data_IF_833001506186
#
_entry.id   IF_833001506186
#
_cell.length_a   1.000
_cell.length_b   1.000
_cell.length_c   1.000
_cell.angle_alpha   90.00
_cell.angle_beta   90.00
_cell.angle_gamma   90.00
#
_symmetry.space_group_name_H-M   'P 1'
#
loop_
_entity.id
_entity.type
_entity.pdbx_description
1 polymer ?
#
# COMPACT_ATOMS: atom_id res chain seq x y z
N UNK A 1 -25.90 5.22 -4.26
CA UNK A 1 -24.56 5.58 -4.89
C UNK A 1 -24.66 5.09 -6.67
N UNK A 2 -24.33 6.65 -7.83
CA UNK A 2 -24.23 6.25 -8.81
C UNK A 2 -22.82 6.69 -9.34
N UNK A 3 -22.56 5.45 -10.64
CA UNK A 3 -21.06 6.02 -10.70
C UNK A 3 -21.15 7.22 -11.57
N UNK A 4 -20.05 8.42 -10.98
CA UNK A 4 -20.08 10.05 -11.92
C UNK A 4 -19.48 9.44 -13.35
N UNK A 5 -19.11 8.67 -13.81
CA UNK A 5 -18.28 8.54 -15.05
C UNK A 5 -19.35 8.52 -16.22
N UNK A 6 -20.72 7.31 -16.53
CA UNK A 6 -21.09 7.50 -17.31
C UNK A 6 -22.41 9.10 -17.49
N UNK A 7 -21.95 10.04 -16.08
CA UNK A 7 -23.06 10.95 -16.13
C UNK A 7 -21.94 12.66 -16.11
N UNK A 8 -20.92 12.23 -16.54
CA UNK A 8 -20.06 13.16 -17.08
C UNK A 8 -20.90 14.42 -17.71
N UNK A 9 -20.26 16.05 -16.86
CA UNK A 9 -21.43 17.08 -17.36
C UNK A 9 -21.24 17.56 -18.78
N UNK A 10 -22.18 17.97 -19.80
CA UNK A 10 -21.72 18.60 -21.39
C UNK A 10 -21.14 19.96 -20.54
N UNK A 11 -20.20 20.56 -21.47
CA UNK A 11 -19.64 21.02 -21.64
C UNK A 11 -20.00 22.08 -21.61
N UNK A 12 -19.82 23.71 -20.82
CA UNK A 12 -20.53 24.70 -20.67
C UNK A 12 -21.50 25.17 -19.46
N UNK A 13 -22.46 23.74 -18.86
CA UNK A 13 -23.13 24.15 -17.46
C UNK A 13 -22.10 23.24 -16.55
N UNK A 14 -21.63 24.33 -15.52
CA UNK A 14 -21.08 24.27 -14.22
C UNK A 14 -21.31 25.21 -12.80
N UNK A 15 -22.63 24.27 -12.58
CA UNK A 15 -23.05 24.98 -11.02
C UNK A 15 -23.25 23.66 -10.76
N UNK A 16 -23.80 23.95 -9.40
CA UNK A 16 -23.82 22.60 -8.23
C UNK A 16 -25.40 22.33 -8.37
N UNK A 17 -25.95 22.91 -8.71
CA UNK A 17 -27.58 23.12 -8.87
C UNK A 17 -27.68 22.83 -10.25
N UNK A 18 -27.01 22.84 -11.57
CA UNK A 18 -27.61 22.81 -12.42
C UNK A 18 -26.48 21.13 -12.65
N UNK A 19 -25.73 20.62 -11.95
CA UNK A 19 -25.30 19.04 -11.77
C UNK A 19 -26.68 18.21 -11.49
N UNK A 20 -27.00 18.75 -10.29
CA UNK A 20 -27.86 18.04 -9.78
C UNK A 20 -29.15 18.02 -10.63
N UNK A 21 -29.38 19.37 -11.69
CA UNK A 21 -30.87 18.88 -12.14
C UNK A 21 -30.64 17.79 -13.35
N UNK A 22 -29.44 17.89 -13.74
CA UNK A 22 -28.65 17.10 -14.72
C UNK A 22 -29.23 15.64 -14.52
N UNK A 23 -28.48 15.08 -12.82
CA UNK A 23 -28.31 13.69 -12.29
C UNK A 23 -29.44 13.87 -12.25
N UNK A 24 -30.73 14.54 -11.76
CA UNK A 24 -32.21 14.09 -11.48
C UNK A 24 -32.94 13.38 -12.87
N UNK A 25 -32.28 14.54 -14.49
CA UNK A 25 -33.26 13.94 -15.55
C UNK A 25 -32.32 12.61 -15.65
N UNK A 26 -31.28 12.30 -15.92
CA UNK A 26 -30.64 11.31 -16.18
C UNK A 26 -31.64 9.74 -14.59
N UNK A 27 -31.69 10.23 -13.95
CA UNK A 27 -32.56 9.43 -12.91
C UNK A 27 -33.77 8.83 -13.19
N UNK A 28 -34.75 10.16 -13.85
CA UNK A 28 -35.96 9.92 -14.11
C UNK A 28 -35.88 9.12 -15.71
N UNK A 29 -34.98 9.20 -16.52
CA UNK A 29 -34.96 8.68 -17.84
C UNK A 29 -34.32 7.32 -17.88
N UNK A 30 -34.36 6.60 -16.37
CA UNK A 30 -33.53 5.36 -15.81
C UNK A 30 -32.25 5.27 -17.01
N UNK A 31 -31.33 6.52 -17.03
CA UNK A 31 -30.11 6.11 -18.01
C UNK A 31 -29.11 6.18 -16.58
N UNK A 32 -29.41 6.49 -15.53
CA UNK A 32 -28.20 5.82 -14.33
C UNK A 32 -28.56 4.62 -13.69
N UNK A 33 -26.98 3.81 -13.48
CA UNK A 33 -26.99 2.58 -13.60
C UNK A 33 -26.05 2.62 -12.14
N UNK A 34 -26.85 1.96 -11.08
CA UNK A 34 -26.47 2.16 -9.65
C UNK A 34 -24.89 1.48 -9.81
N UNK A 35 -23.86 2.18 -8.58
CA UNK A 35 -22.55 1.31 -8.77
C UNK A 35 -22.71 0.10 -7.40
N UNK A 36 -21.87 -0.71 -8.12
CA UNK A 36 -21.91 -1.36 -6.62
C UNK A 36 -21.82 -0.63 -5.19
N UNK A 37 -22.27 -1.54 -4.46
CA UNK A 37 -21.98 -0.76 -2.84
C UNK A 37 -22.04 -1.48 -1.83
N UNK A 38 -20.94 -2.00 -1.44
CA UNK A 38 -20.33 -3.32 -0.74
C UNK A 38 -21.96 -3.47 0.59
N UNK A 39 -21.78 -4.72 1.17
CA UNK A 39 -22.83 -5.14 2.63
C UNK A 39 -22.32 -4.00 3.30
N UNK A 40 -23.12 -4.13 4.38
CA UNK A 40 -22.23 -3.29 5.53
C UNK A 40 -21.40 -3.66 6.26
N UNK A 41 -21.28 -5.10 7.00
CA UNK A 41 -20.35 -5.52 7.44
C UNK A 41 -18.67 -5.53 6.37
N UNK A 42 -18.63 -5.48 4.96
CA UNK A 42 -17.62 -5.14 4.53
C UNK A 42 -17.07 -3.73 4.56
N UNK A 43 -18.38 -2.66 4.11
CA UNK A 43 -17.78 -1.15 4.60
C UNK A 43 -17.45 -1.12 5.68
N UNK A 44 -17.74 -1.73 6.62
CA UNK A 44 -17.19 -1.57 8.07
C UNK A 44 -15.53 -2.25 8.39
N UNK A 45 -15.06 -2.66 7.38
CA UNK A 45 -13.45 -3.71 7.38
C UNK A 45 -13.08 -2.81 6.13
N UNK A 46 -13.60 -1.95 5.52
CA UNK A 46 -12.90 -1.34 4.74
C UNK A 46 -12.07 0.13 5.38
N UNK A 47 -12.85 0.68 6.44
CA UNK A 47 -12.18 1.69 7.58
C UNK A 47 -11.01 1.21 7.73
N UNK A 48 -11.10 -0.26 8.32
CA UNK A 48 -9.94 -0.84 9.04
C UNK A 48 -8.62 -1.17 7.78
N UNK A 49 -9.29 -1.46 7.03
CA UNK A 49 -8.40 -2.09 5.50
C UNK A 49 -7.67 -0.72 5.10
N UNK A 50 -8.42 0.35 4.61
CA UNK A 50 -7.68 1.50 4.49
C UNK A 50 -6.67 2.32 4.95
N UNK A 51 -6.81 2.27 6.68
CA UNK A 51 -6.33 2.71 7.81
C UNK A 51 -5.50 2.07 7.67
N UNK A 52 -4.90 0.78 7.80
CA UNK A 52 -4.08 -0.40 7.73
C UNK A 52 -2.69 0.20 6.34
N UNK A 53 -3.78 0.31 5.03
CA UNK A 53 -3.14 0.90 4.20
C UNK A 53 -2.48 1.82 4.27
N UNK A 54 -2.82 2.91 5.23
CA UNK A 54 -2.33 4.76 5.42
C UNK A 54 -1.36 4.16 6.13
N UNK A 55 -1.17 3.01 7.10
CA UNK A 55 -0.26 2.65 8.11
C UNK A 55 1.05 2.59 7.47
N UNK A 56 0.96 1.55 5.88
CA UNK A 56 2.16 0.87 5.78
C UNK A 56 3.06 1.88 4.32
N UNK A 57 1.69 3.63 4.63
CA UNK A 57 2.51 4.02 3.47
C UNK A 57 3.44 4.78 4.69
N UNK A 58 3.17 5.26 5.78
CA UNK A 58 4.06 5.90 6.89
C UNK A 58 5.05 5.03 7.11
N UNK A 59 5.01 3.89 7.34
CA UNK A 59 6.14 2.92 7.71
C UNK A 59 6.79 3.36 6.28
N UNK A 60 6.58 3.06 5.06
CA UNK A 60 7.74 3.18 3.80
C UNK A 60 7.98 4.31 4.08
N UNK A 61 7.24 5.77 4.15
CA UNK A 61 8.02 6.89 4.79
C UNK A 61 9.39 7.08 5.52
N UNK A 62 8.94 6.16 6.69
CA UNK A 62 9.99 6.69 7.56
C UNK A 62 10.86 5.56 7.73
N UNK A 63 10.88 4.46 6.92
CA UNK A 63 12.41 3.48 6.46
C UNK A 63 12.82 4.33 5.51
N UNK A 64 12.14 4.74 4.56
CA UNK A 64 13.41 6.05 3.61
C UNK A 64 13.64 7.14 3.91
N UNK A 65 13.01 7.33 5.46
CA UNK A 65 14.17 8.52 6.04
C UNK A 65 15.27 8.03 7.07
N UNK A 66 14.77 6.95 7.62
CA UNK A 66 16.23 5.91 8.14
C UNK A 66 17.54 6.25 7.22
N UNK A 67 17.55 5.74 5.94
CA UNK A 67 17.62 5.71 5.36
C UNK A 67 18.76 6.75 4.55
N UNK A 68 18.01 8.05 4.36
CA UNK A 68 18.20 9.58 4.17
C UNK A 68 19.58 9.60 5.19
N UNK A 69 19.00 9.37 6.15
CA UNK A 69 19.90 9.82 7.55
C UNK A 69 20.95 8.97 7.63
N UNK A 70 20.71 8.28 7.45
CA UNK A 70 22.38 7.02 7.53
C UNK A 70 23.06 7.84 6.37
N UNK A 71 23.09 8.01 5.51
CA UNK A 71 23.47 8.52 4.12
C UNK A 71 24.30 9.68 4.62
N UNK A 72 23.38 10.41 5.00
CA UNK A 72 23.72 11.70 5.33
C UNK A 72 24.84 11.93 6.76
N UNK A 73 25.38 11.11 7.15
CA UNK A 73 26.16 10.41 8.15
C UNK A 73 27.46 9.39 8.09
N UNK A 74 27.31 9.08 6.40
CA UNK A 74 28.04 8.76 5.65
C UNK A 74 28.17 6.98 5.74
N UNK A 75 26.80 6.56 6.59
CA UNK A 75 26.82 4.85 6.63
C UNK A 75 25.86 4.77 5.31
N UNK A 76 26.82 3.99 4.57
CA UNK A 76 25.82 3.62 3.25
C UNK A 76 25.90 2.10 3.32
N UNK A 77 25.25 1.22 4.24
CA UNK A 77 24.72 -0.10 4.56
C UNK A 77 23.96 -0.58 3.31
N UNK A 78 22.99 0.46 3.17
CA UNK A 78 21.51 0.12 2.33
C UNK A 78 22.47 0.10 0.57
N UNK A 79 24.04 -0.33 0.43
CA UNK A 79 24.89 -0.63 -0.75
C UNK A 79 24.71 -2.10 -0.82
N UNK A 80 25.46 -1.97 0.41
CA UNK A 80 26.12 -3.70 1.00
C UNK A 80 24.68 -4.90 1.44
N UNK A 81 23.93 -4.33 2.06
CA UNK A 81 22.98 -5.10 2.19
C UNK A 81 21.52 -5.04 1.43
N UNK A 82 21.06 -6.64 1.33
CA UNK A 82 20.00 -6.64 0.53
C UNK A 82 18.51 -6.31 0.77
N UNK A 83 18.11 -5.96 2.08
CA UNK A 83 17.51 -5.20 3.12
C UNK A 83 18.00 -5.13 4.21
N UNK A 84 18.06 -2.91 4.45
CA UNK A 84 18.57 -2.45 5.22
C UNK A 84 17.20 -2.66 6.99
N UNK A 85 16.37 -2.83 6.53
CA UNK A 85 15.26 -2.91 7.74
C UNK A 85 15.59 -4.49 8.26
N UNK A 86 15.95 -5.96 7.56
CA UNK A 86 16.36 -6.54 8.16
C UNK A 86 17.04 -6.80 9.48
N UNK A 87 17.14 -7.91 9.95
CA UNK A 87 17.08 -8.13 11.26
C UNK A 87 18.73 -7.80 11.91
N UNK A 88 19.39 -8.31 11.15
CA UNK A 88 21.15 -8.26 11.10
C UNK A 88 21.57 -6.64 10.53
N UNK A 89 20.74 -6.05 9.72
CA UNK A 89 20.82 -4.64 9.46
C UNK A 89 20.47 -3.76 10.85
N UNK A 90 19.23 -3.77 11.26
CA UNK A 90 18.99 -3.10 12.22
C UNK A 90 19.64 -3.36 13.39
N UNK A 91 19.99 -4.46 13.59
CA UNK A 91 20.92 -4.78 14.77
C UNK A 91 22.07 -4.68 14.55
N UNK A 92 23.01 -4.20 13.58
CA UNK A 92 24.13 -3.23 13.23
C UNK A 92 23.97 -1.84 13.75
N UNK A 93 22.82 -1.33 13.00
CA UNK A 93 22.25 0.07 13.02
C UNK A 93 22.62 0.36 14.26
N UNK A 94 21.50 -0.31 15.47
CA UNK A 94 21.30 -0.42 16.65
C UNK A 94 22.59 -0.68 17.69
N UNK A 95 23.54 -1.53 17.06
CA UNK A 95 24.88 -1.51 18.00
C UNK A 95 25.81 -0.50 17.61
N UNK A 96 25.55 0.34 16.36
CA UNK A 96 26.80 2.07 15.75
C UNK A 96 25.96 2.61 17.05
N UNK A 97 24.23 3.15 17.28
CA UNK A 97 23.61 4.07 18.19
C UNK A 97 24.22 3.67 19.48
N UNK A 98 24.05 2.75 19.81
CA UNK A 98 24.80 2.67 21.64
C UNK A 98 26.49 2.76 21.32
N UNK A 99 26.88 3.20 20.41
CA UNK A 99 28.64 3.30 20.51
C UNK A 99 29.33 2.08 20.44
N UNK A 100 28.86 1.03 20.28
CA UNK A 100 29.70 -0.57 20.07
C UNK A 100 31.14 0.24 19.22
N UNK A 101 32.04 -0.82 19.19
CA UNK A 101 33.27 -0.81 18.51
C UNK A 101 32.71 -1.53 17.45
N UNK A 102 33.56 -1.15 16.19
CA UNK A 102 33.20 -2.14 15.10
C UNK A 102 32.93 -2.86 14.64
N UNK A 103 33.82 -4.04 15.62
CA UNK A 103 33.83 -5.56 15.89
C UNK A 103 32.95 -6.27 16.04
N UNK A 104 32.21 -5.46 17.20
CA UNK A 104 31.52 -5.77 18.10
C UNK A 104 30.04 -5.99 17.17
N UNK A 105 29.93 -4.47 16.30
CA UNK A 105 28.61 -4.17 15.57
C UNK A 105 28.82 -5.43 14.29
N UNK A 106 30.19 -5.80 13.89
CA UNK A 106 30.14 -6.86 12.64
C UNK A 106 30.24 -8.17 13.24
N UNK A 107 29.75 -8.40 14.47
CA UNK A 107 29.87 -9.81 15.00
C UNK A 107 27.84 -9.75 15.12
N UNK A 108 27.38 -8.96 14.57
CA UNK A 108 26.03 -8.49 14.73
C UNK A 108 25.39 -9.36 13.46
N UNK A 109 26.28 -9.13 12.39
CA UNK A 109 26.44 -9.80 10.70
C UNK A 109 25.87 -11.37 10.92
N UNK A 110 24.75 -11.06 10.50
CA UNK A 110 24.50 -12.86 10.03
C UNK A 110 25.29 -13.79 8.85
N UNK A 111 25.74 -14.95 9.26
CA UNK A 111 26.22 -15.64 8.54
C UNK A 111 25.35 -15.26 6.69
N UNK A 112 24.31 -15.39 6.86
CA UNK A 112 23.46 -15.40 5.49
C UNK A 112 23.82 -14.46 4.70
N UNK A 113 24.34 -13.03 5.18
CA UNK A 113 24.73 -11.89 4.34
C UNK A 113 25.86 -12.04 3.04
N UNK A 114 25.74 -11.80 1.97
CA UNK A 114 26.24 -12.25 0.76
C UNK A 114 27.67 -11.34 0.98
N UNK A 115 27.44 -10.17 2.06
CA UNK A 115 28.47 -8.97 1.55
C UNK A 115 29.52 -9.60 2.39
N UNK A 116 30.95 -9.24 2.68
CA UNK A 116 32.10 -9.69 2.99
C UNK A 116 32.24 -8.80 4.52
N UNK A 117 33.00 -9.34 5.36
CA UNK A 117 33.11 -8.50 6.27
C UNK A 117 33.94 -6.78 6.16
N UNK A 118 34.70 -7.10 5.48
CA UNK A 118 35.47 -5.71 4.87
C UNK A 118 34.37 -4.86 4.78
N UNK A 119 33.80 -5.17 3.21
CA UNK A 119 32.47 -4.23 2.48
C UNK A 119 31.91 -3.92 3.83
N UNK A 120 31.40 -4.78 4.79
CA UNK A 120 30.29 -4.01 5.82
C UNK A 120 31.15 -3.16 7.08
N UNK A 121 32.25 -3.33 7.00
CA UNK A 121 32.83 -2.63 7.31
C UNK A 121 33.21 -1.14 7.37
N UNK A 122 33.25 -1.02 5.97
CA UNK A 122 33.71 -0.08 4.95
C UNK A 122 32.12 0.92 5.03
N UNK A 123 30.82 -0.06 4.51
CA UNK A 123 29.77 0.59 4.89
C UNK A 123 29.25 1.10 5.87
N UNK A 124 30.14 0.79 7.18
CA UNK A 124 29.40 1.56 8.07
C UNK A 124 30.31 1.92 8.91
N UNK A 125 31.50 2.56 8.36
CA UNK A 125 32.06 4.21 8.76
C UNK A 125 31.49 5.33 7.96
N UNK A 126 31.24 5.78 9.35
CA UNK A 126 30.39 7.34 8.97
C UNK A 126 30.67 8.15 10.40
N UNK A 127 30.63 9.46 9.74
CA UNK A 127 30.27 10.37 11.17
C UNK A 127 28.80 10.83 11.93
N UNK A 128 28.66 9.72 12.86
CA UNK A 128 27.32 10.08 13.58
C UNK A 128 27.84 11.28 14.52
N UNK A 129 26.77 12.14 13.85
CA UNK A 129 27.00 13.64 15.27
C UNK A 129 25.91 12.84 16.07
N UNK A 130 25.76 13.50 17.74
CA UNK A 130 24.75 13.23 18.43
C UNK A 130 23.52 13.35 17.71
N UNK A 131 23.02 14.59 16.89
CA UNK A 131 22.02 14.62 16.01
C UNK A 131 21.75 13.71 15.24
N UNK A 132 22.55 12.92 14.55
CA UNK A 132 22.54 11.59 13.92
C UNK A 132 21.46 10.85 14.59
N UNK A 133 22.65 10.18 15.46
CA UNK A 133 22.02 9.31 16.67
C UNK A 133 20.82 9.25 16.80
N UNK A 134 20.39 10.82 17.87
CA UNK A 134 18.96 11.06 18.30
C UNK A 134 17.70 10.46 17.18
N UNK A 135 18.43 11.48 16.12
CA UNK A 135 16.89 10.87 14.90
C UNK A 135 17.07 9.60 14.45
N UNK A 136 17.95 8.94 14.55
CA UNK A 136 18.11 7.57 13.74
C UNK A 136 16.99 6.65 15.43
N UNK A 137 18.07 6.92 16.09
CA UNK A 137 16.93 6.01 17.51
C UNK A 137 15.56 6.60 17.55
N UNK A 138 15.02 7.39 16.99
CA UNK A 138 13.77 8.24 17.10
C UNK A 138 12.33 6.93 16.01
N UNK A 139 13.15 7.44 14.58
CA UNK A 139 13.13 6.64 13.43
C UNK A 139 12.70 5.33 13.77
N UNK A 140 13.54 4.43 14.18
CA UNK A 140 13.82 3.25 14.40
C UNK A 140 12.82 2.64 15.65
N UNK A 141 12.42 3.80 16.69
CA UNK A 141 11.06 3.63 17.52
C UNK A 141 9.98 3.37 16.94
N UNK A 142 10.20 4.62 15.88
CA UNK A 142 8.40 4.70 15.08
C UNK A 142 8.29 3.91 14.45
N UNK A 143 9.05 3.30 13.52
CA UNK A 143 9.27 2.17 12.94
C UNK A 143 9.20 0.91 13.44
N UNK A 144 9.35 0.55 14.41
CA UNK A 144 8.97 -0.83 15.16
C UNK A 144 7.21 -0.57 15.81
N UNK A 145 7.03 0.54 16.39
CA UNK A 145 5.62 0.80 16.61
C UNK A 145 4.71 0.77 15.19
N UNK A 146 4.90 1.28 14.49
CA UNK A 146 4.23 1.09 12.84
C UNK A 146 4.16 -0.08 12.78
N UNK A 147 5.16 -1.00 12.76
CA UNK A 147 5.39 -2.68 12.10
C UNK A 147 4.01 -3.17 13.24
N UNK A 148 4.33 -2.75 14.62
CA UNK A 148 3.44 -3.40 15.46
C UNK A 148 1.81 -3.04 15.30
N UNK A 149 1.88 -1.31 14.94
CA UNK A 149 0.29 -1.33 14.70
C UNK A 149 -0.43 -2.06 13.66
N UNK A 150 0.58 -2.08 12.27
CA UNK A 150 0.17 -2.68 11.05
C UNK A 150 -0.39 -4.36 11.12
N UNK A 151 0.72 -4.72 12.86
CA UNK A 151 0.01 -6.08 12.34
C UNK A 151 -1.48 -6.80 13.65
N UNK A 152 -1.24 -5.54 14.10
CA UNK A 152 -2.71 -5.50 15.17
C UNK A 152 -3.87 -5.42 14.35
N UNK A 153 -3.96 -4.62 13.07
CA UNK A 153 -5.10 -4.06 11.59
C UNK A 153 -5.19 -5.42 11.51
N UNK A 154 -3.82 -6.61 11.14
CA UNK A 154 -3.88 -7.29 10.46
C UNK A 154 -4.73 -8.44 10.94
N UNK A 155 -4.36 -8.92 12.14
CA UNK A 155 -4.93 -9.44 12.87
C UNK A 155 -6.68 -9.30 12.87
N UNK A 156 -6.95 -8.16 13.53
CA UNK A 156 -8.17 -7.31 13.26
C UNK A 156 -8.71 -7.60 12.42
N UNK A 157 -7.73 -7.27 11.08
CA UNK A 157 -9.38 -7.65 9.75
C UNK A 157 -9.32 -9.26 9.56
N UNK A 158 -8.12 -9.69 10.10
CA UNK A 158 -8.17 -11.24 9.54
C UNK A 158 -9.67 -12.01 10.56
N UNK A 159 -9.48 -11.70 11.53
CA UNK A 159 -10.57 -12.14 12.81
C UNK A 159 -11.96 -12.23 12.07
N UNK A 160 -11.75 -10.90 11.46
CA UNK A 160 -13.27 -10.25 11.33
C UNK A 160 -13.76 -11.33 10.21
N UNK A 161 -12.57 -11.60 9.22
CA UNK A 161 -12.94 -12.27 7.88
C UNK A 161 -12.58 -13.72 8.36
N UNK A 162 -12.95 -14.36 9.64
CA UNK A 162 -12.58 -16.04 9.60
C UNK A 162 -13.55 -16.54 8.89
N UNK A 163 -14.92 -16.04 8.62
CA UNK A 163 -15.84 -17.00 7.95
C UNK A 163 -16.31 -16.64 6.57
N UNK A 164 -14.75 -16.09 5.98
CA UNK A 164 -14.67 -16.15 4.74
C UNK A 164 -13.08 -17.03 4.18
N UNK A 165 -13.02 -17.81 5.05
CA UNK A 165 -11.41 -18.24 4.97
C UNK A 165 -11.45 -19.23 3.13
N UNK A 166 -12.18 -19.71 2.84
CA UNK A 166 -12.66 -20.36 1.61
C UNK A 166 -12.71 -19.24 0.66
N UNK A 167 -13.17 -18.31 0.56
CA UNK A 167 -12.64 -16.92 -0.14
C UNK A 167 -10.95 -16.33 -0.38
N UNK A 168 -10.84 -15.92 0.67
CA UNK A 168 -9.34 -16.12 1.53
C UNK A 168 -8.61 -16.92 0.60
N UNK A 169 -8.63 -18.17 0.79
CA UNK A 169 -8.05 -19.25 0.02
C UNK A 169 -8.18 -19.27 -1.04
N UNK A 170 -9.05 -19.25 -2.43
CA UNK A 170 -9.37 -18.96 -3.44
C UNK A 170 -8.75 -17.79 -4.07
N UNK A 171 -8.43 -16.63 -3.56
CA UNK A 171 -7.79 -15.31 -3.59
C UNK A 171 -6.19 -15.71 -3.84
N UNK A 172 -5.81 -15.91 -2.65
CA UNK A 172 -4.36 -16.75 -2.32
C UNK A 172 -3.72 -17.99 -3.63
N UNK A 173 -4.88 -18.68 -4.47
CA UNK A 173 -3.98 -19.16 -5.44
C UNK A 173 -3.57 -18.42 -6.69
N UNK A 174 -4.16 -16.98 -6.84
CA UNK A 174 -3.67 -16.26 -7.76
C UNK A 174 -1.96 -15.37 -7.44
N UNK A 175 -1.36 -15.86 -8.38
CA UNK A 175 0.45 -15.77 -8.12
C UNK A 175 0.73 -14.03 -7.72
N UNK A 176 1.07 -14.45 -6.45
CA UNK A 176 1.51 -12.83 -5.83
C UNK A 176 0.66 -12.15 -4.69
N UNK A 177 -0.62 -12.62 -4.75
CA UNK A 177 -1.07 -12.85 -3.52
C UNK A 177 -1.43 -12.90 -2.31
N UNK A 178 -0.92 -12.53 -1.46
CA UNK A 178 -0.62 -13.58 0.50
C UNK A 178 -2.18 -12.98 1.22
N UNK A 179 -2.06 -13.78 2.19
CA UNK A 179 -3.24 -13.63 3.20
C UNK A 179 -4.36 -12.21 3.33
N UNK A 180 -2.97 -11.29 3.49
CA UNK A 180 -3.48 -9.79 3.55
C UNK A 180 -4.01 -9.38 2.35
N UNK A 181 -3.00 -9.52 1.31
CA UNK A 181 -3.65 -9.18 -0.05
C UNK A 181 -5.18 -9.33 -0.61
N UNK A 182 -5.42 -10.52 -0.36
CA UNK A 182 -6.24 -11.10 -0.17
C UNK A 182 -7.99 -10.45 0.43
N UNK A 183 -7.48 -10.58 2.13
CA UNK A 183 -8.16 -9.55 2.67
C UNK A 183 -8.63 -8.58 2.38
N UNK A 184 -7.54 -7.16 2.38
CA UNK A 184 -7.45 -5.80 1.66
C UNK A 184 -8.37 -6.23 -0.09
N UNK A 185 -8.16 -7.32 -0.85
CA UNK A 185 -9.19 -7.33 -1.89
C UNK A 185 -10.33 -7.79 -1.78
N UNK A 186 -10.67 -8.66 -1.10
CA UNK A 186 -11.99 -8.97 -0.57
C UNK A 186 -13.08 -8.20 0.03
N UNK A 187 -12.43 -7.32 0.80
CA UNK A 187 -13.53 -6.33 1.65
C UNK A 187 -13.78 -5.04 0.73
N UNK A 188 -13.02 -5.08 -0.19
CA UNK A 188 -13.59 -3.80 -1.95
C UNK A 188 -14.23 -4.27 -2.34
N UNK A 189 -14.30 -5.87 -3.43
CA UNK A 189 -15.11 -6.40 -4.14
C UNK A 189 -16.18 -7.29 -3.37
N UNK A 190 -15.98 -8.22 -1.98
CA UNK A 190 -17.32 -8.58 -1.90
C UNK A 190 -16.53 -10.35 -2.12
N UNK A 191 -17.24 -11.21 -1.49
CA UNK A 191 -17.50 -12.87 -2.36
C UNK A 191 -18.49 -13.06 -3.20
N UNK A 192 -19.80 -12.44 -2.99
CA UNK A 192 -20.39 -12.42 -4.29
C UNK A 192 -20.51 -11.76 -5.45
N UNK A 193 -19.85 -12.44 -6.68
CA UNK A 193 -19.59 -11.96 -7.86
C UNK A 193 -20.45 -11.51 -8.39
N UNK A 194 -21.67 -12.29 -8.77
CA UNK A 194 -22.81 -11.74 -8.94
C UNK A 194 -23.17 -10.37 -9.33
N UNK A 195 -23.05 -9.27 -8.33
CA UNK A 195 -22.95 -8.09 -8.43
C UNK A 195 -22.53 -7.51 -9.69
N UNK A 196 -21.21 -7.72 -10.13
CA UNK A 196 -20.73 -7.64 -11.06
C UNK A 196 -21.10 -8.63 -12.72
N UNK A 197 -21.48 -9.49 -12.55
CA UNK A 197 -22.72 -10.33 -13.84
C UNK A 197 -21.08 -10.78 -14.46
N UNK A 198 -20.49 -10.06 -14.63
CA UNK A 198 -19.53 -10.27 -15.85
C UNK A 198 -17.95 -9.93 -15.71
N UNK A 199 -17.28 -10.78 -15.20
CA UNK A 199 -15.59 -9.97 -15.13
C UNK A 199 -15.00 -9.10 -15.86
N UNK A 200 -15.47 -8.47 -16.86
CA UNK A 200 -15.17 -7.44 -17.80
C UNK A 200 -15.84 -6.17 -16.91
N UNK A 201 -16.92 -6.10 -16.03
CA UNK A 201 -17.50 -5.11 -15.13
C UNK A 201 -16.75 -5.04 -14.04
N UNK A 202 -16.08 -5.82 -13.65
CA UNK A 202 -15.30 -5.75 -12.18
C UNK A 202 -14.31 -4.46 -12.52
N UNK A 203 -13.20 -5.56 -13.59
CA UNK A 203 -12.32 -4.78 -14.30
C UNK A 203 -12.41 -3.52 -14.54
N UNK A 204 -13.50 -3.12 -15.14
CA UNK A 204 -13.95 -1.39 -15.66
C UNK A 204 -14.43 -0.45 -14.59
N UNK A 205 -15.06 -1.32 -13.21
CA UNK A 205 -15.27 -0.70 -11.65
C UNK A 205 -14.11 -0.74 -11.53
N UNK A 206 -13.01 -1.48 -11.14
CA UNK A 206 -11.80 -1.70 -10.45
C UNK A 206 -10.93 -0.33 -11.13
N UNK A 207 -11.28 0.31 -11.92
CA UNK A 207 -10.36 1.02 -13.26
C UNK A 207 -9.12 0.22 -14.05
N UNK A 208 -9.03 -0.77 -13.71
CA UNK A 208 -7.81 -1.71 -14.97
C UNK A 208 -8.24 -2.06 -15.93
N UNK A 209 -9.56 -1.89 -16.43
CA UNK A 209 -9.99 -1.81 -17.83
C UNK A 209 -9.38 -0.44 -18.49
N UNK A 210 -8.48 -0.22 -19.52
CA UNK A 210 -8.42 0.97 -20.38
C UNK A 210 -9.95 0.79 -21.72
N UNK A 211 -10.11 2.27 -20.97
CA UNK A 211 -11.17 2.55 -21.97
C UNK A 211 -10.87 2.80 -23.29
N UNK A 212 -12.17 2.39 -24.07
CA UNK A 212 -12.13 1.96 -25.49
C UNK A 212 -11.95 3.99 -26.19
N UNK A 213 -10.83 4.12 -26.03
CA UNK A 213 -10.80 5.64 -26.75
C UNK A 213 -10.41 5.69 -28.30
N UNK A 214 -11.20 5.02 -29.19
CA UNK A 214 -10.85 5.09 -30.76
C UNK A 214 -11.99 6.09 -31.36
N UNK A 215 -10.68 7.33 -32.09
CA UNK A 215 -11.61 7.86 -33.21
C UNK A 215 -10.91 8.00 -34.30
N UNK A 216 -12.24 7.66 -35.38
CA UNK A 216 -11.85 7.71 -36.84
C UNK A 216 -10.81 6.29 -37.05
N UNK A 217 -10.88 5.13 -36.20
CA UNK A 217 -10.02 3.79 -36.77
C UNK A 217 -9.05 3.93 -35.90
N UNK A 218 -8.40 5.01 -35.09
CA UNK A 218 -7.28 5.37 -34.67
C UNK A 218 -7.18 4.72 -32.73
N UNK A 219 -6.93 3.77 -32.46
CA UNK A 219 -6.72 3.56 -31.17
C UNK A 219 -5.91 4.40 -30.20
N UNK A 220 -6.41 5.51 -29.17
CA UNK A 220 -5.75 6.22 -28.21
C UNK A 220 -5.02 5.59 -27.29
N UNK A 221 -3.80 5.99 -26.66
CA UNK A 221 -3.42 5.33 -25.53
C UNK A 221 -4.19 5.95 -24.33
N UNK A 222 -4.45 4.47 -23.79
CA UNK A 222 -5.31 4.60 -22.66
C UNK A 222 -4.91 4.48 -21.35
N UNK A 223 -4.54 5.76 -20.95
CA UNK A 223 -4.19 5.61 -19.23
C UNK A 223 -4.91 4.23 -18.27
N UNK A 224 -4.50 3.78 -17.61
CA UNK A 224 -5.18 2.73 -16.58
C UNK A 224 -6.05 4.08 -15.64
N UNK A 225 -7.00 3.60 -15.42
CA UNK A 225 -8.04 4.77 -15.23
C UNK A 225 -8.49 5.05 -13.21
N UNK A 226 -8.23 5.55 -12.60
CA UNK A 226 -8.57 5.76 -11.05
C UNK A 226 -9.96 5.08 -11.30
N UNK A 227 -9.81 3.95 -10.33
CA UNK A 227 -11.39 2.95 -9.75
C UNK A 227 -11.91 3.58 -9.35
N UNK A 228 -13.05 2.82 -8.60
CA UNK A 228 -14.48 3.81 -7.91
C UNK A 228 -14.29 3.03 -6.65
N UNK A 229 -12.83 3.23 -5.72
CA UNK A 229 -13.20 2.27 -4.13
C UNK A 229 -14.20 2.40 -3.42
#
# INVERSE_FOLDING_TARGET
MVNARPVKPVPGHKTDIGDAQWLATLARAGLLRGSFVPPAKLRELRLIARQRQKLVGLLSSEKNRLHKVLTDAGVRLGVVVSDLHGQSARAMIKGILKGQAPHEVLALASRRLKAGREELHDALQGDLTASHVFVLDELLRHIEELEARIARFDARLLDELASEHNALALLQTVPGVDTIGAAMLLVEIGSDMSVFGRPDRLASWVGICPGNNESAGKRKSGRVRKGNP
#
